data_IF_247932589977
#
_entry.id   IF_247932589977
#
_cell.length_a   1.000
_cell.length_b   1.000
_cell.length_c   1.000
_cell.angle_alpha   90.00
_cell.angle_beta   90.00
_cell.angle_gamma   90.00
#
_symmetry.space_group_name_H-M   'P 1'
#
loop_
_entity.id
_entity.type
_entity.pdbx_description
1 polymer ?
#
# COMPACT_ATOMS: atom_id res chain seq x y z
N UNK A 1 17.26 11.42 -19.44
CA UNK A 1 16.78 12.01 -18.48
C UNK A 1 16.33 11.04 -17.22
N UNK A 2 17.05 10.63 -15.92
CA UNK A 2 16.81 9.98 -15.34
C UNK A 2 15.34 10.51 -14.18
N UNK A 3 14.50 9.20 -14.14
CA UNK A 3 13.05 8.89 -13.47
C UNK A 3 13.47 9.61 -12.21
N UNK A 4 12.44 11.11 -11.86
CA UNK A 4 12.37 11.75 -10.46
C UNK A 4 11.91 10.83 -9.09
N UNK A 5 11.86 9.28 -9.18
CA UNK A 5 11.40 8.37 -8.36
C UNK A 5 12.59 7.91 -7.91
N UNK A 6 14.21 8.03 -8.42
CA UNK A 6 15.75 7.60 -8.54
C UNK A 6 16.45 8.37 -8.15
N UNK A 7 16.16 9.47 -7.36
CA UNK A 7 16.91 10.79 -7.07
C UNK A 7 17.75 10.20 -5.91
N UNK A 8 19.23 10.34 -5.59
CA UNK A 8 19.86 10.07 -4.52
C UNK A 8 19.55 10.10 -3.46
N UNK A 9 19.53 9.53 -2.39
CA UNK A 9 18.79 9.63 -1.14
C UNK A 9 19.46 11.39 -0.23
N UNK A 10 18.65 11.95 0.02
CA UNK A 10 18.89 13.14 0.62
C UNK A 10 19.98 13.51 1.58
N UNK A 11 20.49 11.98 2.27
CA UNK A 11 21.01 11.38 3.33
C UNK A 11 21.99 10.59 3.07
N UNK A 12 23.16 10.95 3.23
CA UNK A 12 24.83 10.13 3.17
C UNK A 12 25.24 8.76 3.85
N UNK A 13 25.73 7.75 4.24
CA UNK A 13 25.80 6.77 4.60
C UNK A 13 26.34 7.28 5.84
N UNK A 14 27.33 8.37 5.86
CA UNK A 14 28.16 9.23 7.04
C UNK A 14 27.23 9.98 7.93
N UNK A 15 25.96 10.52 7.04
CA UNK A 15 24.85 10.86 7.99
C UNK A 15 24.25 9.93 8.57
N UNK A 16 23.80 8.56 8.59
CA UNK A 16 23.37 7.73 9.18
C UNK A 16 24.43 7.20 10.38
N UNK A 17 25.60 7.07 9.71
CA UNK A 17 26.33 6.73 10.92
C UNK A 17 26.73 7.38 12.21
N UNK A 18 26.75 8.89 11.61
CA UNK A 18 26.45 9.89 13.10
C UNK A 18 25.41 9.89 14.00
N UNK A 19 24.50 9.10 13.23
CA UNK A 19 22.97 9.16 14.54
C UNK A 19 22.70 7.79 14.68
N UNK A 20 23.69 7.01 14.56
CA UNK A 20 23.19 5.07 14.83
C UNK A 20 23.92 4.98 15.92
N UNK A 21 23.69 5.84 17.40
CA UNK A 21 24.61 5.63 18.86
C UNK A 21 23.53 5.40 19.72
N UNK A 22 22.38 5.04 18.95
CA UNK A 22 20.97 4.31 19.71
C UNK A 22 21.51 3.31 20.96
N UNK A 23 21.18 3.26 22.26
CA UNK A 23 20.84 2.55 23.28
C UNK A 23 20.26 1.06 22.76
N UNK A 24 20.45 -0.05 22.73
CA UNK A 24 19.84 -1.25 22.81
C UNK A 24 18.59 -1.00 24.24
N UNK A 25 17.72 -1.49 23.64
CA UNK A 25 16.05 -1.95 24.15
C UNK A 25 16.50 -3.37 25.00
N UNK A 26 15.94 -2.65 26.52
CA UNK A 26 16.22 -3.49 27.51
C UNK A 26 14.68 -4.13 27.93
N UNK A 27 14.44 -5.26 28.97
CA UNK A 27 13.14 -6.00 29.13
C UNK A 27 12.94 -4.37 29.96
N UNK A 28 13.06 -3.62 30.81
CA UNK A 28 12.44 -2.48 31.38
C UNK A 28 12.16 -1.62 30.71
N UNK A 29 12.77 -0.95 29.38
CA UNK A 29 11.72 -0.61 28.02
C UNK A 29 10.56 -1.06 27.47
N UNK A 30 10.62 -2.26 27.68
CA UNK A 30 9.37 -3.08 27.17
C UNK A 30 8.25 -2.66 28.46
N UNK A 31 8.90 -2.95 29.16
CA UNK A 31 7.63 -3.30 30.26
C UNK A 31 7.18 -1.54 30.93
N UNK A 32 7.98 -0.45 30.16
CA UNK A 32 7.31 1.13 30.59
C UNK A 32 6.72 1.38 29.00
N UNK A 33 6.34 0.47 27.85
CA UNK A 33 6.11 1.09 26.97
C UNK A 33 4.22 1.34 26.94
N UNK A 34 4.28 1.99 26.49
CA UNK A 34 2.61 2.58 26.27
C UNK A 34 2.21 2.00 24.72
N UNK A 35 0.85 1.55 24.85
CA UNK A 35 0.00 1.43 23.27
C UNK A 35 0.46 2.89 22.41
N UNK A 36 0.62 3.27 21.43
CA UNK A 36 0.51 4.43 20.55
C UNK A 36 -0.45 5.68 20.60
N UNK A 37 -2.10 4.75 20.98
CA UNK A 37 -3.02 5.69 21.25
C UNK A 37 -3.11 5.91 22.49
N UNK A 38 -2.49 5.39 23.64
CA UNK A 38 -2.21 5.97 25.00
C UNK A 38 -1.40 6.86 25.14
N UNK A 39 -0.22 6.91 24.77
CA UNK A 39 1.13 8.04 24.33
C UNK A 39 0.35 9.19 23.38
N UNK A 40 0.02 9.42 22.77
CA UNK A 40 0.00 10.43 21.34
C UNK A 40 -2.05 10.65 21.06
N UNK A 41 -2.46 10.94 22.12
CA UNK A 41 -4.36 10.97 21.76
C UNK A 41 -4.82 11.64 21.11
N UNK A 42 -4.38 12.46 20.48
CA UNK A 42 -4.79 13.30 19.34
C UNK A 42 -4.04 12.97 17.80
N UNK A 43 -3.16 12.81 18.36
CA UNK A 43 -2.46 11.77 17.08
C UNK A 43 -3.19 10.92 16.36
N UNK A 44 -3.43 10.23 17.48
CA UNK A 44 -4.56 8.44 17.10
C UNK A 44 -5.89 9.03 16.81
N UNK A 45 -6.46 10.25 16.74
CA UNK A 45 -8.09 10.47 16.20
C UNK A 45 -7.18 10.76 14.95
N UNK A 46 -6.41 11.37 14.59
CA UNK A 46 -6.55 11.52 12.64
C UNK A 46 -6.27 10.32 11.96
N UNK A 47 -5.18 9.24 12.69
CA UNK A 47 -4.79 8.04 11.66
C UNK A 47 -6.14 7.44 11.29
N UNK A 48 -6.56 7.68 10.09
CA UNK A 48 -7.23 6.52 9.05
C UNK A 48 -6.98 5.09 9.08
N UNK A 49 -7.44 4.20 9.89
CA UNK A 49 -7.05 3.04 10.31
C UNK A 49 -8.23 2.48 8.77
N UNK A 50 -7.18 2.14 7.88
CA UNK A 50 -7.88 1.01 6.39
C UNK A 50 -8.87 -0.13 6.68
N UNK A 51 -9.95 0.14 6.81
CA UNK A 51 -10.78 -1.40 7.44
C UNK A 51 -10.51 -2.55 7.03
N UNK A 52 -10.67 -3.45 7.70
CA UNK A 52 -10.58 -4.71 6.56
C UNK A 52 -10.51 -4.75 5.79
N UNK A 53 -10.03 -5.34 4.82
CA UNK A 53 -9.47 -5.71 3.75
C UNK A 53 -11.34 -6.91 3.39
N UNK A 54 -12.05 -5.73 2.28
CA UNK A 54 -13.55 -6.41 2.24
C UNK A 54 -13.94 -7.62 1.31
N UNK A 55 -12.79 -7.89 0.92
CA UNK A 55 -13.04 -8.79 -0.05
C UNK A 55 -11.19 -9.35 -0.55
N UNK A 56 -11.24 -10.90 -0.58
CA UNK A 56 -9.38 -11.06 -0.92
C UNK A 56 -9.46 -10.61 -2.21
N UNK A 57 -9.18 -9.84 -3.27
CA UNK A 57 -8.84 -10.08 -4.84
C UNK A 57 -7.50 -10.96 -4.90
N UNK A 58 -7.52 -12.30 -5.81
CA UNK A 58 -6.34 -12.81 -6.17
C UNK A 58 -6.02 -11.79 -7.51
N UNK A 59 -4.52 -11.78 -7.48
CA UNK A 59 -4.17 -11.06 -8.35
C UNK A 59 -3.82 -12.11 -9.21
N UNK A 60 -4.25 -12.20 -10.18
CA UNK A 60 -4.16 -12.77 -11.44
C UNK A 60 -3.19 -12.41 -13.19
N UNK A 61 -2.07 -12.91 -13.46
CA UNK A 61 -1.87 -12.54 -14.70
C UNK A 61 -2.36 -13.03 -15.82
N UNK A 62 -3.80 -12.71 -16.18
CA UNK A 62 -4.44 -13.24 -17.63
C UNK A 62 -4.44 -12.66 -18.54
N UNK A 63 -4.16 -13.26 -19.90
CA UNK A 63 -3.67 -12.72 -21.23
C UNK A 63 -5.26 -12.37 -22.45
N UNK A 64 -5.54 -11.05 -22.02
CA UNK A 64 -6.18 -10.82 -22.92
C UNK A 64 -6.40 -10.27 -24.20
N UNK A 65 -7.09 -10.36 -25.24
CA UNK A 65 -7.19 -10.11 -26.36
C UNK A 65 -6.97 -8.11 -26.22
N UNK A 66 -6.38 -7.69 -27.07
CA UNK A 66 -5.47 -6.00 -27.11
C UNK A 66 -6.92 -5.20 -27.32
N UNK A 67 -8.26 -5.50 -28.01
CA UNK A 67 -9.28 -4.94 -28.74
C UNK A 67 -10.50 -5.27 -27.41
N UNK A 68 -10.10 -5.97 -26.28
CA UNK A 68 -10.65 -6.00 -24.82
C UNK A 68 -10.34 -5.33 -24.17
N UNK A 69 -9.54 -5.31 -24.08
CA UNK A 69 -8.11 -4.41 -23.26
C UNK A 69 -9.02 -3.00 -23.37
N UNK A 70 -8.40 -2.36 -24.91
CA UNK A 70 -8.37 -1.13 -25.36
C UNK A 70 -10.23 -0.69 -25.09
N UNK A 71 -11.08 -1.56 -25.87
CA UNK A 71 -12.66 -1.11 -25.26
C UNK A 71 -12.60 -0.65 -23.59
N UNK A 72 -11.98 -1.28 -22.80
CA UNK A 72 -12.23 -1.19 -21.51
C UNK A 72 -12.01 -0.29 -21.06
N UNK A 73 -10.51 0.05 -21.57
CA UNK A 73 -9.31 1.37 -20.91
C UNK A 73 -10.26 2.28 -21.49
N UNK A 74 -10.78 2.58 -22.76
CA UNK A 74 -11.49 3.93 -23.01
C UNK A 74 -12.37 4.46 -22.44
N UNK A 75 -12.94 3.59 -21.48
CA UNK A 75 -13.97 4.39 -20.45
C UNK A 75 -13.70 5.29 -19.24
N UNK A 76 -11.96 4.85 -19.14
CA UNK A 76 -11.33 5.60 -18.31
C UNK A 76 -10.79 4.81 -16.58
N UNK A 77 -10.20 5.37 -15.72
CA UNK A 77 -10.06 4.55 -14.31
C UNK A 77 -11.14 3.60 -13.81
N UNK A 78 -10.91 2.88 -13.75
CA UNK A 78 -11.56 1.59 -12.89
C UNK A 78 -11.72 0.38 -14.04
N UNK A 79 -11.10 0.65 -15.52
CA UNK A 79 -11.84 -0.63 -16.08
C UNK A 79 -11.63 -1.54 -15.71
N UNK A 80 -9.84 -2.02 -15.14
CA UNK A 80 -10.17 -3.68 -14.71
C UNK A 80 -11.42 -3.99 -13.71
N UNK A 81 -12.31 -2.82 -12.88
CA UNK A 81 -13.50 -3.52 -12.06
C UNK A 81 -14.49 -3.55 -12.89
N UNK A 82 -14.85 -3.23 -14.48
CA UNK A 82 -15.85 -3.10 -15.07
C UNK A 82 -15.00 -4.79 -15.67
N UNK A 83 -14.09 -4.74 -16.22
CA UNK A 83 -13.87 -6.04 -16.95
C UNK A 83 -14.17 -7.37 -15.97
N UNK A 84 -13.75 -7.46 -14.83
CA UNK A 84 -14.08 -7.83 -13.41
C UNK A 84 -16.23 -8.41 -13.36
N UNK A 85 -16.09 -7.14 -13.73
CA UNK A 85 -17.89 -7.16 -13.60
C UNK A 85 -18.51 -7.61 -14.77
N UNK A 86 -18.27 -7.91 -15.96
CA UNK A 86 -18.60 -8.47 -17.40
C UNK A 86 -18.33 -9.85 -17.21
N UNK A 87 -17.22 -10.24 -16.63
CA UNK A 87 -16.89 -11.86 -16.63
C UNK A 87 -17.38 -12.51 -16.03
N UNK A 88 -18.10 -11.55 -14.06
CA UNK A 88 -18.79 -12.33 -13.56
C UNK A 88 -20.38 -12.61 -13.65
N UNK A 89 -20.80 -11.58 -14.82
CA UNK A 89 -22.48 -11.45 -15.51
C UNK A 89 -22.38 -12.79 -16.36
N UNK A 90 -21.06 -12.97 -16.86
CA UNK A 90 -20.86 -14.16 -17.99
C UNK A 90 -20.74 -15.58 -17.66
N UNK A 91 -20.02 -15.82 -16.07
CA UNK A 91 -19.93 -16.78 -15.84
C UNK A 91 -21.24 -17.33 -14.88
N UNK A 92 -22.09 -15.87 -14.42
CA UNK A 92 -24.09 -16.44 -13.74
C UNK A 92 -24.49 -16.71 -14.62
N UNK A 93 -24.34 -15.89 -16.30
CA UNK A 93 -25.40 -16.89 -17.33
C UNK A 93 -25.31 -18.16 -17.77
N UNK A 94 -24.14 -18.62 -17.41
CA UNK A 94 -23.92 -20.58 -18.29
C UNK A 94 -23.12 -21.33 -16.96
#
# INVERSE_FOLDING_TARGET
MTDPKHAAPGYTQADMDAVSNNREWTADDFARAKPFAEAFPDLAKTIRVRGPQRTPKKVSTLCLSPEVIEHFKSGGPGWQSRIDAALKDWVAAH
#
